data_IF_022772256480
#
_entry.id   IF_022772256480
#
_cell.length_a   1.000
_cell.length_b   1.000
_cell.length_c   1.000
_cell.angle_alpha   90.00
_cell.angle_beta   90.00
_cell.angle_gamma   90.00
#
_symmetry.space_group_name_H-M   'P 1'
#
loop_
_entity.id
_entity.type
_entity.pdbx_description
1 polymer ?
#
# COMPACT_ATOMS: atom_id res chain seq x y z
N UNK A 1 -26.19 7.13 -5.12
CA UNK A 1 -25.57 5.57 -6.09
C UNK A 1 -24.02 5.61 -5.17
N UNK A 2 -24.39 4.54 -4.75
CA UNK A 2 -23.48 3.48 -4.39
C UNK A 2 -22.54 3.87 -4.68
N UNK A 3 -21.96 3.96 -6.60
CA UNK A 3 -20.59 4.49 -7.00
C UNK A 3 -19.98 5.77 -6.78
N UNK A 4 -21.17 7.03 -6.43
CA UNK A 4 -20.67 8.34 -6.10
C UNK A 4 -20.07 8.15 -4.62
N UNK A 5 -20.69 7.39 -4.01
CA UNK A 5 -20.36 7.55 -2.53
C UNK A 5 -18.88 6.71 -2.00
N UNK A 6 -18.34 5.54 -3.48
CA UNK A 6 -17.29 5.32 -3.52
C UNK A 6 -16.52 6.12 -4.00
N UNK A 7 -16.74 6.99 -4.85
CA UNK A 7 -15.61 7.69 -5.46
C UNK A 7 -14.99 9.13 -4.30
N UNK A 8 -16.50 9.40 -3.50
CA UNK A 8 -16.35 10.63 -2.44
C UNK A 8 -15.15 10.16 -1.55
N UNK A 9 -15.42 8.91 -0.70
CA UNK A 9 -15.12 8.34 0.32
C UNK A 9 -13.32 7.86 -0.16
N UNK A 10 -12.90 7.24 -1.33
CA UNK A 10 -11.64 7.63 -2.06
C UNK A 10 -10.96 9.11 -2.16
N UNK A 11 -11.80 9.65 -2.40
CA UNK A 11 -11.09 11.03 -2.39
C UNK A 11 -11.19 11.50 -1.08
N UNK A 12 -11.73 11.54 -0.68
CA UNK A 12 -11.78 11.70 0.86
C UNK A 12 -10.29 10.72 1.51
N UNK A 13 -10.52 9.66 1.81
CA UNK A 13 -9.37 9.29 2.40
C UNK A 13 -7.57 9.39 1.80
N UNK A 14 -8.04 9.48 0.37
CA UNK A 14 -6.58 9.55 -0.16
C UNK A 14 -6.10 11.42 0.68
N UNK A 15 -7.03 12.22 0.54
CA UNK A 15 -6.89 13.66 0.62
C UNK A 15 -6.16 13.30 2.42
N UNK A 16 -7.23 12.82 3.26
CA UNK A 16 -6.43 12.86 4.55
C UNK A 16 -5.21 12.10 4.81
N UNK A 17 -4.85 10.63 3.84
CA UNK A 17 -4.15 9.99 4.10
C UNK A 17 -2.63 10.92 3.51
N UNK A 18 -2.79 11.95 2.36
CA UNK A 18 -2.21 12.94 2.00
C UNK A 18 -1.49 14.24 3.32
N UNK A 19 -2.98 14.77 3.68
CA UNK A 19 -2.28 15.23 4.53
C UNK A 19 -1.58 14.87 6.00
N UNK A 20 -2.33 13.75 6.28
CA UNK A 20 -1.45 13.31 7.08
C UNK A 20 0.34 12.89 6.57
N UNK A 21 0.45 12.07 6.09
CA UNK A 21 1.71 11.96 5.47
C UNK A 21 2.51 13.89 5.31
N UNK A 22 2.10 14.82 5.18
CA UNK A 22 2.99 15.82 4.85
C UNK A 22 2.68 16.38 6.42
N UNK A 23 1.62 16.38 7.43
CA UNK A 23 2.17 16.52 9.00
C UNK A 23 2.98 15.83 9.12
N UNK A 24 3.01 14.44 9.38
CA UNK A 24 4.09 13.28 10.23
C UNK A 24 5.39 14.03 9.00
N UNK A 25 5.50 14.41 7.91
CA UNK A 25 7.33 14.42 7.72
C UNK A 25 7.63 15.75 7.95
N UNK A 26 6.53 17.15 8.28
CA UNK A 26 6.58 18.20 9.02
C UNK A 26 7.06 18.15 10.12
N UNK A 27 6.33 17.01 10.93
CA UNK A 27 7.02 16.99 12.43
C UNK A 27 7.64 15.44 12.51
N UNK A 28 8.52 15.27 11.42
CA UNK A 28 9.10 13.78 11.76
C UNK A 28 10.07 13.93 13.03
N UNK A 29 11.15 15.00 13.08
CA UNK A 29 11.87 15.07 14.58
C UNK A 29 10.70 15.26 15.93
N UNK A 30 10.03 15.86 15.88
CA UNK A 30 8.66 15.67 17.17
C UNK A 30 7.97 14.64 17.76
N UNK A 31 7.84 14.07 16.46
CA UNK A 31 6.54 12.98 16.43
C UNK A 31 7.13 11.31 16.66
N UNK A 32 8.62 11.86 16.44
CA UNK A 32 9.95 10.75 16.95
C UNK A 32 10.20 10.79 18.56
N UNK A 33 10.10 11.39 19.36
CA UNK A 33 9.76 11.50 20.58
C UNK A 33 8.57 11.03 21.57
N UNK A 34 7.57 11.45 20.62
CA UNK A 34 6.49 10.44 21.47
C UNK A 34 6.55 9.15 21.33
N UNK A 35 7.27 8.36 20.40
CA UNK A 35 7.80 7.07 20.85
C UNK A 35 8.90 6.34 21.54
N UNK A 36 9.66 7.79 21.66
CA UNK A 36 10.76 7.14 22.38
C UNK A 36 11.82 8.39 22.82
N UNK A 37 12.06 8.10 24.19
CA UNK A 37 12.81 9.23 24.47
C UNK A 37 14.65 9.18 24.01
N UNK A 38 14.82 7.84 23.71
CA UNK A 38 16.09 7.25 23.08
C UNK A 38 16.98 8.36 22.29
N UNK A 39 17.17 9.55 21.81
CA UNK A 39 17.91 10.03 20.89
C UNK A 39 18.26 9.27 19.74
N UNK A 40 18.64 7.79 19.76
CA UNK A 40 19.46 7.37 18.73
C UNK A 40 18.18 6.65 18.04
N UNK A 41 16.88 6.27 18.87
CA UNK A 41 15.92 5.92 18.29
C UNK A 41 15.12 6.47 17.90
N UNK A 42 15.02 7.59 18.30
CA UNK A 42 14.29 8.75 17.77
C UNK A 42 14.98 9.56 16.06
N UNK A 43 15.98 9.09 15.92
CA UNK A 43 16.53 9.14 15.02
C UNK A 43 16.48 8.39 13.88
N UNK A 44 16.28 7.14 14.32
CA UNK A 44 16.03 5.74 13.08
C UNK A 44 14.41 5.97 12.68
N UNK A 45 13.79 6.60 13.70
CA UNK A 45 12.31 6.65 13.27
C UNK A 45 12.11 7.69 12.47
N UNK A 46 12.76 8.94 12.54
CA UNK A 46 12.90 10.30 11.95
C UNK A 46 13.27 9.63 10.08
N UNK A 47 14.36 8.97 10.16
CA UNK A 47 14.98 8.82 9.10
C UNK A 47 13.56 7.48 8.21
N UNK A 48 13.12 7.11 8.93
CA UNK A 48 11.50 6.18 8.07
C UNK A 48 10.59 6.70 8.05
N UNK A 49 9.81 8.03 8.30
CA UNK A 49 9.37 8.77 8.00
C UNK A 49 8.74 9.05 6.66
N UNK A 50 10.06 9.15 5.64
CA UNK A 50 9.92 9.22 4.32
C UNK A 50 9.24 7.94 3.89
N UNK A 51 10.06 6.84 4.14
CA UNK A 51 9.18 5.57 4.23
C UNK A 51 7.64 5.31 4.51
N UNK A 52 7.27 6.10 5.43
CA UNK A 52 5.92 5.79 6.09
C UNK A 52 5.36 6.78 4.79
N UNK A 53 5.47 8.28 5.19
CA UNK A 53 4.50 8.70 3.87
C UNK A 53 4.42 7.82 2.43
N UNK A 54 5.41 7.34 1.77
CA UNK A 54 4.90 6.50 0.65
C UNK A 54 4.20 5.67 1.27
N UNK A 55 4.03 4.72 1.92
CA UNK A 55 3.23 3.93 2.65
C UNK A 55 2.22 4.32 2.75
N UNK A 56 1.78 5.21 3.68
CA UNK A 56 0.13 6.16 3.41
C UNK A 56 -0.39 6.47 2.35
N UNK A 57 -0.01 6.57 1.35
CA UNK A 57 -0.08 7.14 0.17
C UNK A 57 -0.63 5.60 -0.76
N UNK A 58 0.53 4.81 -0.89
CA UNK A 58 0.00 3.30 -1.41
C UNK A 58 -1.38 2.80 -0.36
N UNK A 59 -1.40 2.84 0.82
CA UNK A 59 -2.50 2.21 1.16
C UNK A 59 -3.80 3.20 1.34
N UNK A 60 -3.59 4.38 0.49
CA UNK A 60 -4.59 4.57 -0.37
C UNK A 60 -4.98 4.40 -1.92
N UNK A 61 -4.30 3.73 -1.98
CA UNK A 61 -4.68 3.13 -3.72
C UNK A 61 -4.72 1.66 -3.56
N UNK A 62 -4.10 0.93 -2.96
CA UNK A 62 -4.23 -0.22 -3.13
C UNK A 62 -5.54 -1.05 -2.20
N UNK A 63 -6.11 -0.60 -1.49
CA UNK A 63 -7.39 -1.28 -0.77
C UNK A 63 -8.51 -1.02 -1.34
N UNK A 64 -8.73 -0.07 -2.52
CA UNK A 64 -9.40 0.45 -3.48
C UNK A 64 -9.31 -0.03 -4.58
N UNK A 65 -8.48 -0.83 -5.20
CA UNK A 65 -8.40 -1.61 -6.36
C UNK A 65 -8.39 -2.95 -6.06
N UNK A 66 -8.09 -3.45 -4.45
CA UNK A 66 -8.40 -4.85 -3.83
C UNK A 66 -9.59 -4.94 -3.73
N UNK A 67 -10.70 -3.20 -3.44
CA UNK A 67 -11.75 -3.59 -3.36
C UNK A 67 -12.67 -3.82 -3.65
N UNK A 68 -12.42 -3.47 -5.09
CA UNK A 68 -13.14 -3.35 -6.79
C UNK A 68 -13.14 -5.12 -7.34
N UNK A 69 -11.18 -5.69 -7.36
CA UNK A 69 -11.08 -6.76 -7.52
C UNK A 69 -11.72 -7.66 -6.48
N UNK A 70 -12.47 -7.58 -5.24
CA UNK A 70 -13.30 -8.56 -4.55
C UNK A 70 -14.65 -8.48 -4.62
N UNK A 71 -15.09 -6.77 -4.83
CA UNK A 71 -16.47 -7.32 -5.38
C UNK A 71 -16.87 -7.65 -6.35
N UNK A 72 -16.03 -7.67 -7.38
CA UNK A 72 -16.01 -8.53 -9.23
C UNK A 72 -16.05 -10.17 -8.75
N UNK A 73 -15.69 -10.48 -7.27
CA UNK A 73 -15.79 -12.07 -6.82
C UNK A 73 -14.04 -12.41 -7.53
N UNK A 74 -13.05 -11.73 -7.67
CA UNK A 74 -12.03 -12.11 -7.83
C UNK A 74 -11.07 -12.16 -6.56
N UNK A 75 -11.45 -12.43 -5.71
CA UNK A 75 -10.73 -12.51 -4.00
C UNK A 75 -9.43 -13.26 -4.00
N UNK A 76 -9.59 -14.61 -4.44
CA UNK A 76 -8.67 -15.65 -4.78
C UNK A 76 -7.71 -15.56 -5.89
N UNK A 77 -8.04 -14.74 -6.58
CA UNK A 77 -6.84 -13.89 -7.74
C UNK A 77 -5.94 -13.10 -6.92
N UNK A 78 -6.32 -12.18 -6.43
CA UNK A 78 -6.04 -10.84 -5.36
C UNK A 78 -5.47 -11.85 -4.19
N UNK A 79 -5.60 -12.51 -3.34
CA UNK A 79 -5.10 -13.47 -2.77
C UNK A 79 -3.60 -13.66 -3.21
N UNK A 80 -3.76 -14.51 -4.03
CA UNK A 80 -2.46 -15.39 -4.87
C UNK A 80 -1.09 -14.14 -4.92
N UNK A 81 -1.57 -12.57 -5.91
CA UNK A 81 -1.08 -12.24 -6.33
C UNK A 81 -0.32 -11.27 -4.91
N UNK A 82 -1.21 -11.26 -3.66
CA UNK A 82 -0.96 -10.43 -2.66
C UNK A 82 0.32 -11.75 -2.04
N UNK A 83 0.17 -12.58 -1.63
CA UNK A 83 1.16 -13.56 -1.40
C UNK A 83 2.59 -13.64 -2.02
N UNK A 84 2.04 -14.03 -3.40
CA UNK A 84 3.24 -13.91 -4.28
C UNK A 84 4.28 -12.04 -4.02
N UNK A 85 3.72 -11.52 -4.46
CA UNK A 85 4.57 -10.31 -4.28
C UNK A 85 4.65 -9.67 -3.26
N UNK A 86 4.65 -10.41 -2.21
CA UNK A 86 5.35 -10.24 -0.40
C UNK A 86 6.04 -11.05 -0.11
N UNK A 87 5.83 -12.25 -0.45
CA UNK A 87 6.43 -13.32 -0.18
C UNK A 87 7.79 -13.78 -1.13
N UNK A 88 7.33 -13.82 -2.48
CA UNK A 88 8.29 -14.11 -3.30
C UNK A 88 9.13 -12.92 -3.72
N UNK A 89 8.71 -11.70 -3.44
CA UNK A 89 9.58 -10.42 -4.11
C UNK A 89 9.56 -9.60 -3.03
N UNK A 90 8.87 -9.70 -2.00
CA UNK A 90 9.30 -8.52 -0.83
C UNK A 90 10.55 -9.03 0.02
N UNK A 91 9.90 -10.17 0.52
CA UNK A 91 10.73 -10.41 1.68
C UNK A 91 12.21 -10.57 1.11
N UNK A 92 12.58 -11.54 -0.68
CA UNK A 92 13.99 -11.39 -0.82
C UNK A 92 14.63 -9.96 -0.76
N UNK A 93 13.72 -9.12 -1.50
CA UNK A 93 14.42 -8.10 -2.27
C UNK A 93 14.38 -6.89 -0.82
N UNK A 94 13.62 -7.44 0.56
CA UNK A 94 14.11 -6.22 1.48
C UNK A 94 14.99 -6.85 2.49
N UNK A 95 15.55 -8.46 2.06
CA UNK A 95 16.38 -9.03 2.41
C UNK A 95 17.82 -8.82 2.50
N UNK A 96 17.63 -8.47 0.78
CA UNK A 96 18.74 -7.96 -0.29
C UNK A 96 19.17 -6.74 0.47
N UNK A 97 18.16 -5.46 0.15
CA UNK A 97 18.54 -4.11 0.88
C UNK A 97 18.56 -4.40 2.24
N UNK A 98 18.07 -4.62 3.20
CA UNK A 98 18.29 -4.96 4.45
C UNK A 98 19.85 -5.53 4.96
N UNK A 99 20.27 -6.77 4.30
CA UNK A 99 21.35 -7.08 5.08
C UNK A 99 22.39 -7.01 4.00
N UNK A 100 22.18 -7.36 2.91
CA UNK A 100 23.36 -6.85 1.64
C UNK A 100 23.62 -5.40 1.78
N UNK A 101 22.82 -4.25 1.28
CA UNK A 101 23.20 -2.96 1.40
C UNK A 101 23.51 -2.43 3.17
N UNK A 102 23.08 -3.26 3.92
CA UNK A 102 22.94 -3.05 5.15
C UNK A 102 22.35 -1.78 5.54
N UNK A 103 21.10 -1.54 5.16
CA UNK A 103 20.19 -0.59 5.10
C UNK A 103 19.38 -1.11 6.72
N UNK A 104 19.56 -2.17 6.90
CA UNK A 104 18.92 -2.70 8.49
C UNK A 104 17.06 -2.24 8.24
N UNK A 105 16.59 -1.54 9.15
CA UNK A 105 14.85 -1.83 9.27
C UNK A 105 14.41 -1.10 7.93
N UNK A 106 15.20 -0.07 7.56
CA UNK A 106 15.05 1.17 6.46
C UNK A 106 14.88 -0.06 4.82
N UNK A 107 15.86 -1.01 4.78
CA UNK A 107 16.22 -1.73 3.56
C UNK A 107 15.04 -2.82 3.86
N UNK A 108 14.54 -3.46 4.38
CA UNK A 108 13.67 -4.50 4.93
C UNK A 108 12.24 -3.67 4.53
N UNK A 109 11.73 -2.28 5.03
CA UNK A 109 10.38 -1.81 4.80
C UNK A 109 10.69 -1.67 3.17
N UNK A 110 11.68 -0.94 2.63
CA UNK A 110 12.01 -0.06 1.42
C UNK A 110 11.80 -1.56 0.14
N UNK A 111 12.06 -3.24 0.84
CA UNK A 111 11.38 -4.12 0.06
C UNK A 111 10.42 -4.52 0.29
N UNK A 112 9.45 -4.22 1.35
CA UNK A 112 8.07 -4.56 1.68
C UNK A 112 7.30 -3.61 0.71
N UNK A 113 7.64 -2.26 0.55
CA UNK A 113 7.18 -1.50 -0.17
C UNK A 113 7.36 -1.54 -1.90
N UNK A 114 8.30 -2.16 -2.03
CA UNK A 114 8.29 -2.70 -3.46
C UNK A 114 7.58 -3.95 -4.01
N UNK A 115 7.14 -5.07 -3.26
CA UNK A 115 6.60 -5.75 -3.06
C UNK A 115 4.55 -5.31 -3.21
N UNK A 116 4.35 -4.22 -2.76
CA UNK A 116 3.46 -3.69 -2.49
C UNK A 116 2.95 -2.58 -3.67
N UNK A 117 4.38 -2.22 -4.54
CA UNK A 117 4.01 -1.31 -5.58
C UNK A 117 3.58 -2.12 -6.38
N UNK A 118 4.21 -3.51 -6.46
CA UNK A 118 4.17 -4.94 -7.83
C UNK A 118 2.79 -5.35 -7.60
N UNK A 119 2.22 -5.64 -6.44
CA UNK A 119 0.98 -6.02 -6.69
C UNK A 119 -0.09 -4.89 -6.86
N UNK A 120 0.11 -3.92 -6.85
CA UNK A 120 -1.16 -2.47 -6.90
C UNK A 120 -1.00 -2.63 -8.44
N UNK A 121 0.39 -2.80 -9.13
CA UNK A 121 0.33 -2.67 -10.61
C UNK A 121 -0.07 -3.45 -11.53
N UNK A 122 0.04 -4.97 -10.81
CA UNK A 122 -0.65 -5.89 -11.52
C UNK A 122 -2.11 -6.10 -11.14
N UNK A 123 -2.52 -5.49 -10.14
CA UNK A 123 -4.50 -5.55 -9.77
C UNK A 123 -4.49 -3.99 -11.06
N UNK A 124 -3.65 -3.13 -10.58
CA UNK A 124 -4.06 -1.84 -11.82
C UNK A 124 -4.16 -2.07 -13.12
N UNK A 125 -2.94 -2.92 -13.53
CA UNK A 125 -3.23 -3.68 -15.02
C UNK A 125 -4.53 -4.63 -15.28
N UNK A 126 -4.84 -5.44 -14.38
CA UNK A 126 -5.71 -6.37 -14.51
C UNK A 126 -7.26 -5.67 -14.62
N UNK A 127 -7.24 -4.76 -14.00
CA UNK A 127 -8.29 -3.75 -13.61
C UNK A 127 -8.44 -3.39 -14.99
N UNK A 128 -7.63 -2.73 -15.80
CA UNK A 128 -7.48 -2.14 -17.60
C UNK A 128 -8.25 -2.34 -18.39
N UNK A 129 -7.47 -3.96 -18.34
CA UNK A 129 -7.82 -5.06 -19.20
C UNK A 129 -9.57 -5.95 -18.85
N UNK A 130 -9.50 -5.63 -18.25
CA UNK A 130 -11.14 -6.35 -17.98
C UNK A 130 -12.18 -5.90 -19.17
N UNK A 131 -12.87 -6.99 -19.70
CA UNK A 131 -13.89 -6.55 -19.95
C UNK A 131 -15.41 -6.20 -19.16
N UNK A 132 -15.48 -4.88 -18.92
CA UNK A 132 -16.28 -4.78 -17.63
C UNK A 132 -17.83 -4.95 -17.68
N UNK A 133 -18.21 -5.18 -18.98
CA UNK A 133 -19.36 -5.53 -19.51
C UNK A 133 -19.75 -7.02 -18.91
N UNK A 134 -19.16 -8.14 -20.07
CA UNK A 134 -19.01 -9.22 -19.20
C UNK A 134 -18.56 -9.37 -18.01
N UNK A 135 -18.14 -8.82 -17.10
CA UNK A 135 -18.24 -9.06 -15.58
C UNK A 135 -19.34 -8.34 -14.97
N UNK A 136 -19.92 -7.57 -15.66
CA UNK A 136 -21.46 -6.82 -14.65
C UNK A 136 -22.54 -8.18 -15.66
N UNK A 137 -22.22 -8.51 -16.72
CA UNK A 137 -22.85 -9.56 -16.63
C UNK A 137 -23.50 -10.88 -15.71
N UNK A 138 -22.04 -11.74 -15.93
CA UNK A 138 -21.44 -12.53 -14.58
C UNK A 138 -21.91 -12.47 -13.71
N UNK A 139 -21.73 -10.92 -12.93
CA UNK A 139 -22.03 -10.57 -11.45
C UNK A 139 -23.83 -10.57 -11.21
N UNK A 140 -24.48 -10.35 -12.75
CA UNK A 140 -25.85 -9.99 -12.25
C UNK A 140 -26.15 -11.89 -12.43
N UNK A 141 -25.88 -12.81 -13.25
CA UNK A 141 -26.31 -14.46 -12.99
C UNK A 141 -25.76 -14.68 -11.74
N UNK A 142 -24.89 -14.30 -11.10
CA UNK A 142 -24.63 -14.40 -9.31
C UNK A 142 -25.62 -14.07 -8.29
N UNK A 143 -27.05 -13.06 -8.77
CA UNK A 143 -27.76 -12.57 -8.46
C UNK A 143 -28.90 -13.45 -8.13
#
# INVERSE_FOLDING_TARGET
>A
SAAFSVIIVNIYSLITCVILAIVILACRNVLSYAFTEGEKVSAAVSDLCPLLAVTLVLNGIQPVLSGVAVGCGWQTFVAKVNVGCYYVIGIPLGAFFGFYFKFGAKGIWTGMICGTIIQTVILAWVTFRTDWVKEVEEASKRL
#
